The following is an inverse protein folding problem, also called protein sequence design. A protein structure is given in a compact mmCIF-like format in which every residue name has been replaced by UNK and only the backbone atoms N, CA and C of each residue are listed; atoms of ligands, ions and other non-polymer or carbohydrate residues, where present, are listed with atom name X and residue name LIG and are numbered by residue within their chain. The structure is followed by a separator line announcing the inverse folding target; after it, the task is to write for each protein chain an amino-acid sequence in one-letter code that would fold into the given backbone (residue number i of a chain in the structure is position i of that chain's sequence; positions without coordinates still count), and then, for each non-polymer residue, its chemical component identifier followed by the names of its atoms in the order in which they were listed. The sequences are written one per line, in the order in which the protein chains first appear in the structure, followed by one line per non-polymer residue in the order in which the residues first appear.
data_IF_963902856834
#
_entry.id   IF_963902856834
#
_cell.length_a   1.000
_cell.length_b   1.000
_cell.length_c   1.000
_cell.angle_alpha   90.00
_cell.angle_beta   90.00
_cell.angle_gamma   90.00
#
_symmetry.space_group_name_H-M   'P 1'
#
loop_
_entity.id
_entity.type
_entity.pdbx_description
1 polymer ?
#
# COMPACT_ATOMS: atom_id res chain seq x y z
N UNK A 1 19.84 12.52 -10.54
CA UNK A 1 20.00 11.29 -9.41
C UNK A 1 19.59 10.02 -10.42
N UNK A 2 21.03 8.97 -10.03
CA UNK A 2 20.41 7.62 -10.83
C UNK A 2 19.92 7.04 -9.73
N UNK A 3 18.62 6.25 -11.22
CA UNK A 3 17.27 5.23 -10.32
C UNK A 3 18.29 4.11 -9.27
N UNK A 4 17.64 4.56 -8.19
CA UNK A 4 18.20 3.24 -7.56
C UNK A 4 17.39 1.69 -7.73
N UNK A 5 18.30 0.58 -8.15
CA UNK A 5 18.33 -0.56 -8.48
C UNK A 5 17.26 -1.72 -7.43
N UNK A 6 16.29 -1.78 -8.70
CA UNK A 6 15.13 -2.68 -7.88
C UNK A 6 16.20 -3.67 -7.29
N UNK A 7 15.46 -3.91 -5.81
CA UNK A 7 15.20 -5.21 -4.83
C UNK A 7 14.54 -6.49 -5.23
N UNK A 8 14.76 -7.22 -6.24
CA UNK A 8 14.28 -8.25 -6.76
C UNK A 8 13.66 -9.20 -5.57
N UNK A 9 12.52 -9.78 -5.22
CA UNK A 9 12.38 -10.53 -4.31
C UNK A 9 10.78 -11.49 -4.35
N UNK A 10 10.31 -12.39 -4.44
CA UNK A 10 9.03 -13.14 -4.13
C UNK A 10 8.48 -13.26 -3.01
N UNK A 11 9.14 -13.24 -1.71
CA UNK A 11 8.88 -12.98 -0.52
C UNK A 11 8.16 -11.86 0.40
N UNK A 12 8.79 -10.53 -0.34
CA UNK A 12 8.27 -9.70 0.69
C UNK A 12 7.57 -8.74 -0.08
N UNK A 13 6.90 -7.91 0.06
CA UNK A 13 5.63 -7.12 -0.77
C UNK A 13 6.34 -5.62 -0.79
N UNK A 14 6.01 -5.37 -1.34
CA UNK A 14 6.53 -3.50 -2.42
C UNK A 14 5.02 -2.23 -1.66
N UNK A 15 5.58 -1.43 -0.97
CA UNK A 15 4.80 -0.19 -1.40
C UNK A 15 5.35 0.42 -2.50
N UNK A 16 4.35 0.51 -3.55
CA UNK A 16 4.38 1.13 -4.61
C UNK A 16 3.55 2.55 -4.63
N UNK A 17 4.66 3.25 -5.33
CA UNK A 17 3.57 4.63 -5.98
C UNK A 17 3.86 4.88 -7.19
N UNK A 18 2.43 5.45 -7.75
CA UNK A 18 3.00 6.28 -9.20
C UNK A 18 2.12 7.92 -8.99
N UNK A 19 2.86 8.94 -10.01
CA UNK A 19 2.55 9.68 -9.76
C UNK A 19 1.95 10.67 -10.84
N UNK A 20 0.84 11.44 -11.36
CA UNK A 20 0.39 11.91 -12.35
C UNK A 20 1.48 13.02 -12.57
N UNK A 21 1.93 13.59 -14.33
CA UNK A 21 2.68 14.46 -14.31
C UNK A 21 2.67 15.97 -13.69
N UNK A 22 3.54 16.84 -13.21
CA UNK A 22 3.09 18.20 -12.56
C UNK A 22 2.17 17.86 -11.36
N UNK A 23 2.07 17.16 -10.85
CA UNK A 23 1.19 16.75 -9.82
C UNK A 23 0.06 17.13 -9.92
N UNK A 24 -0.90 17.30 -11.20
CA UNK A 24 -2.16 17.93 -11.91
C UNK A 24 -2.99 16.13 -11.62
N UNK A 25 -4.39 16.64 -11.65
CA UNK A 25 -5.73 15.49 -11.50
C UNK A 25 -5.30 14.58 -12.67
N UNK A 26 -5.40 13.34 -12.69
CA UNK A 26 -5.70 12.45 -13.52
C UNK A 26 -6.61 13.25 -14.96
N UNK A 27 -6.20 13.70 -15.83
CA UNK A 27 -7.16 14.24 -17.21
C UNK A 27 -8.49 13.51 -17.86
N UNK A 28 -8.80 12.48 -17.08
CA UNK A 28 -10.04 12.17 -16.46
C UNK A 28 -10.80 11.62 -15.35
N UNK A 29 -12.41 11.73 -15.25
CA UNK A 29 -12.82 11.55 -14.22
C UNK A 29 -12.06 10.64 -13.27
N UNK A 30 -12.22 10.48 -11.85
CA UNK A 30 -11.15 9.53 -11.21
C UNK A 30 -12.41 8.17 -11.42
N UNK A 31 -13.27 8.18 -11.47
CA UNK A 31 -14.02 6.68 -11.50
C UNK A 31 -13.95 6.23 -12.85
N UNK A 32 -13.50 6.89 -13.97
CA UNK A 32 -13.01 6.36 -15.45
C UNK A 32 -11.78 5.66 -14.88
N UNK A 33 -11.16 6.61 -14.52
CA UNK A 33 -9.60 5.89 -14.26
C UNK A 33 -9.18 4.66 -12.94
N UNK A 34 -9.99 4.89 -12.05
CA UNK A 34 -10.39 3.26 -11.40
C UNK A 34 -10.67 2.33 -12.05
N UNK A 35 -11.49 2.54 -12.84
CA UNK A 35 -12.35 1.37 -13.87
C UNK A 35 -11.22 0.82 -14.67
N UNK A 36 -10.78 1.61 -15.17
CA UNK A 36 -9.05 1.55 -16.30
C UNK A 36 -7.70 0.97 -15.37
N UNK A 37 -7.87 1.24 -13.96
CA UNK A 37 -6.56 0.80 -13.24
C UNK A 37 -7.13 -0.60 -12.39
N UNK A 38 -8.35 -0.75 -11.90
CA UNK A 38 -8.55 -2.39 -11.82
C UNK A 38 -8.70 -3.11 -13.08
N UNK A 39 -9.26 -3.00 -14.69
CA UNK A 39 -9.48 -3.87 -15.73
C UNK A 39 -7.84 -4.08 -15.86
N UNK A 40 -6.91 -2.72 -15.84
CA UNK A 40 -5.63 -3.64 -15.86
C UNK A 40 -4.78 -3.99 -15.24
N UNK A 41 -5.08 -4.11 -13.76
CA UNK A 41 -4.45 -5.09 -12.80
C UNK A 41 -4.91 -6.17 -12.75
N UNK A 42 -6.37 -6.48 -13.36
CA UNK A 42 -6.61 -7.52 -13.09
C UNK A 42 -6.15 -8.62 -14.42
N UNK A 43 -5.70 -8.25 -15.54
CA UNK A 43 -4.62 -8.85 -16.17
C UNK A 43 -3.43 -9.41 -15.70
N UNK A 44 -2.21 -9.23 -14.88
CA UNK A 44 -1.63 -9.09 -14.01
C UNK A 44 -1.88 -10.01 -12.88
N UNK A 45 -3.06 -10.08 -12.15
CA UNK A 45 -3.35 -10.96 -11.42
C UNK A 45 -3.80 -12.32 -11.31
N UNK A 46 -4.52 -11.92 -12.96
CA UNK A 46 -5.22 -13.34 -13.47
C UNK A 46 -3.68 -14.04 -13.91
N UNK A 47 -2.58 -13.29 -14.59
CA UNK A 47 -1.58 -14.17 -15.43
C UNK A 47 -0.90 -14.10 -13.75
N UNK A 48 -1.32 -14.31 -12.34
CA UNK A 48 -0.60 -14.58 -11.46
C UNK A 48 1.07 -13.87 -11.43
N UNK A 49 1.48 -13.00 -11.92
CA UNK A 49 2.66 -11.91 -11.79
C UNK A 49 2.18 -11.10 -10.51
N UNK A 50 1.31 -10.92 -10.21
CA UNK A 50 1.54 -9.53 -8.59
C UNK A 50 0.14 -10.29 -8.15
N UNK A 51 0.31 -10.24 -7.08
CA UNK A 51 -0.46 -10.51 -5.45
C UNK A 51 -0.73 -9.34 -5.20
N UNK A 52 -1.89 -8.58 -5.17
CA UNK A 52 -2.35 -6.99 -4.89
C UNK A 52 -3.00 -7.37 -3.06
N UNK A 53 -2.23 -6.80 -2.46
CA UNK A 53 -2.54 -6.72 -1.07
C UNK A 53 -3.38 -5.24 -0.46
N UNK A 54 -3.40 -4.12 -1.52
CA UNK A 54 -3.74 -3.33 -1.19
C UNK A 54 -3.96 -1.93 -2.09
N UNK A 55 -4.96 -1.42 -2.57
CA UNK A 55 -4.80 -0.16 -3.45
C UNK A 55 -5.72 1.09 -3.19
N UNK A 56 -5.33 2.09 -3.52
CA UNK A 56 -5.87 3.64 -3.10
C UNK A 56 -5.46 4.83 -4.16
N UNK A 57 -6.28 4.85 -5.10
CA UNK A 57 -6.30 6.05 -6.12
C UNK A 57 -6.72 7.18 -5.24
N UNK A 58 -5.69 8.50 -5.25
CA UNK A 58 -5.92 9.50 -5.15
C UNK A 58 -6.08 10.14 -6.28
N UNK A 59 -6.46 12.03 -6.47
CA UNK A 59 -6.87 12.08 -7.48
C UNK A 59 -5.37 12.89 -8.74
N UNK A 60 -4.20 12.82 -7.94
CA UNK A 60 -2.98 12.79 -8.44
C UNK A 60 -2.12 11.82 -8.26
N UNK A 61 -2.36 10.80 -8.07
CA UNK A 61 -1.51 9.62 -7.13
C UNK A 61 -2.26 8.51 -7.59
N UNK A 62 -1.24 6.88 -7.19
CA UNK A 62 -1.76 6.07 -6.22
C UNK A 62 -1.42 5.38 -5.27
N UNK A 63 -1.53 4.42 -4.30
CA UNK A 63 -0.33 3.50 -3.71
C UNK A 63 -1.06 2.44 -3.82
N UNK A 64 -0.21 1.76 -4.08
CA UNK A 64 -0.09 -0.24 -4.05
C UNK A 64 0.71 -0.54 -3.21
N UNK A 65 0.34 -1.82 -2.39
CA UNK A 65 0.96 -2.86 -1.32
C UNK A 65 0.61 -4.13 -2.59
N UNK A 66 1.56 -4.25 -2.69
CA UNK A 66 1.83 -6.02 -4.10
C UNK A 66 3.10 -6.43 -3.85
N UNK A 67 2.83 -8.24 -4.08
CA UNK A 67 3.95 -8.96 -4.15
C UNK A 67 4.05 -9.17 -5.71
N UNK A 68 5.70 -9.68 -5.90
CA UNK A 68 6.03 -10.34 -7.19
C UNK A 68 5.64 -11.52 -6.82
N UNK A 69 5.32 -12.57 -7.83
CA UNK A 69 5.00 -13.89 -7.58
C UNK A 69 6.50 -14.47 -8.06
N UNK A 70 7.14 -14.19 -9.04
CA UNK A 70 8.66 -14.14 -9.55
C UNK A 70 9.52 -13.58 -9.07
N UNK A 71 9.44 -12.53 -8.16
CA UNK A 71 10.45 -11.49 -8.22
C UNK A 71 10.78 -10.10 -9.04
N UNK A 72 10.06 -10.32 -10.15
CA UNK A 72 10.49 -9.38 -11.41
C UNK A 72 9.42 -8.50 -11.40
N UNK A 73 9.30 -7.67 -10.54
CA UNK A 73 7.89 -6.62 -9.86
C UNK A 73 8.23 -5.75 -11.27
N UNK A 74 9.31 -5.34 -12.07
CA UNK A 74 9.71 -4.33 -12.91
C UNK A 74 8.60 -4.58 -13.81
N UNK A 75 8.25 -5.95 -14.70
CA UNK A 75 7.82 -6.35 -15.70
C UNK A 75 5.96 -6.29 -15.53
N UNK A 76 5.29 -6.23 -14.76
CA UNK A 76 4.06 -6.39 -14.46
C UNK A 76 3.69 -4.52 -13.83
N UNK A 77 4.62 -3.60 -13.52
CA UNK A 77 4.55 -2.82 -13.35
C UNK A 77 4.57 -1.76 -14.24
N UNK A 78 5.96 -2.21 -15.07
CA UNK A 78 5.62 -1.22 -16.55
C UNK A 78 4.58 -1.66 -17.28
N UNK A 79 3.84 -2.61 -17.35
CA UNK A 79 3.08 -3.44 -18.37
C UNK A 79 1.92 -2.22 -17.92
N UNK A 80 1.49 -1.94 -16.58
CA UNK A 80 0.43 -1.53 -15.88
C UNK A 80 0.13 -0.09 -16.47
N UNK A 81 1.64 0.96 -16.07
CA UNK A 81 1.70 2.11 -16.43
C UNK A 81 1.51 2.36 -18.04
N UNK A 82 1.83 1.52 -18.65
CA UNK A 82 1.85 1.40 -19.97
C UNK A 82 0.57 1.28 -20.68
N UNK A 83 -0.14 0.47 -20.06
CA UNK A 83 -1.64 0.48 -20.39
C UNK A 83 -2.47 1.51 -19.79
N UNK A 84 -2.38 1.55 -18.68
CA UNK A 84 -3.12 2.67 -18.13
C UNK A 84 -3.10 4.11 -19.08
N UNK A 85 -1.56 4.49 -18.84
CA UNK A 85 -1.40 5.96 -19.79
C UNK A 85 -1.92 5.74 -21.11
N UNK A 86 -2.03 5.03 -21.72
CA UNK A 86 -2.65 4.48 -23.62
C UNK A 86 -3.92 4.66 -23.16
N UNK A 87 -4.68 3.83 -21.92
CA UNK A 87 -5.94 3.97 -22.06
C UNK A 87 -6.62 5.39 -21.82
N UNK A 88 -5.96 5.77 -20.87
CA UNK A 88 -6.16 7.65 -20.41
C UNK A 88 -6.09 8.68 -21.37
N UNK A 89 -4.94 8.00 -21.39
CA UNK A 89 -4.88 9.19 -23.48
C UNK A 89 -5.82 9.36 -24.32
N UNK A 90 -5.88 7.88 -24.59
CA UNK A 90 -7.49 7.77 -25.62
C UNK A 90 -8.58 8.37 -24.98
N UNK A 91 -9.13 8.31 -23.79
CA UNK A 91 -10.13 8.80 -23.82
C UNK A 91 -10.03 10.56 -23.08
N UNK A 92 -9.06 10.96 -22.82
CA UNK A 92 -8.77 12.44 -22.57
C UNK A 92 -8.35 13.16 -24.34
N UNK A 93 -8.38 12.22 -25.11
CA UNK A 93 -7.97 12.81 -26.30
C UNK A 93 -6.61 13.29 -26.17
N UNK A 94 -5.52 12.78 -25.52
CA UNK A 94 -4.32 13.19 -25.04
C UNK A 94 -3.23 12.11 -26.26
N UNK A 95 -1.95 12.70 -26.48
CA UNK A 95 -0.70 11.99 -26.44
C UNK A 95 0.30 12.56 -25.55
N UNK A 96 0.11 12.64 -24.27
CA UNK A 96 1.67 13.20 -23.46
C UNK A 96 1.54 12.08 -22.39
N UNK A 97 2.27 12.18 -21.38
CA UNK A 97 2.80 11.23 -20.12
C UNK A 97 1.50 11.45 -19.37
N UNK A 98 1.48 10.68 -19.23
CA UNK A 98 -0.03 10.80 -17.57
C UNK A 98 0.52 10.72 -16.22
N UNK A 99 2.19 10.09 -16.33
CA UNK A 99 2.42 9.92 -15.03
C UNK A 99 4.02 10.36 -15.25
N UNK A 100 4.15 11.10 -14.54
CA UNK A 100 5.41 12.51 -14.07
C UNK A 100 6.87 11.86 -14.22
N UNK A 101 6.80 10.34 -14.30
CA UNK A 101 7.89 9.22 -14.02
C UNK A 101 7.54 8.37 -13.76
N UNK A 102 8.80 7.57 -13.37
CA UNK A 102 8.62 5.73 -13.25
C UNK A 102 8.33 5.58 -11.80
N UNK A 103 7.28 4.63 -11.20
CA UNK A 103 6.95 4.40 -9.53
C UNK A 103 8.13 4.51 -9.10
N UNK A 104 7.95 4.96 -7.79
CA UNK A 104 8.70 4.70 -6.26
C UNK A 104 8.31 3.52 -6.11
N UNK A 105 9.11 2.96 -5.58
CA UNK A 105 8.79 1.76 -4.49
C UNK A 105 9.64 1.56 -3.39
N UNK A 106 9.42 0.67 -2.18
CA UNK A 106 9.67 0.31 -1.10
C UNK A 106 9.40 -1.17 -0.32
N UNK A 107 10.57 -2.08 -0.38
CA UNK A 107 10.37 -3.17 0.23
C UNK A 107 9.90 -3.15 1.60
N UNK A 108 8.99 -3.41 2.24
CA UNK A 108 8.45 -4.04 2.95
C UNK A 108 8.89 -6.15 3.79
N UNK A 109 9.46 -5.70 4.90
CA UNK A 109 10.44 -6.85 5.08
C UNK A 109 10.34 -7.23 6.62
N UNK A 110 8.77 -6.83 6.94
CA UNK A 110 8.29 -7.36 8.53
C UNK A 110 6.63 -7.21 8.66
N UNK A 111 6.06 -7.72 9.46
CA UNK A 111 5.11 -7.72 10.03
C UNK A 111 4.31 -6.44 10.21
N UNK A 112 4.78 -6.04 11.62
CA UNK A 112 4.60 -4.62 11.79
C UNK A 112 4.88 -3.45 11.00
N UNK A 113 6.37 -3.36 9.81
CA UNK A 113 6.02 -2.53 8.97
C UNK A 113 5.00 -2.57 7.97
N UNK A 114 4.50 -3.86 7.43
CA UNK A 114 3.31 -3.93 6.92
C UNK A 114 2.07 -4.02 6.89
N UNK A 115 1.22 -3.17 8.41
CA UNK A 115 0.36 -3.30 8.32
C UNK A 115 0.26 -1.17 8.87
N UNK A 116 1.21 -0.86 9.26
CA UNK A 116 1.96 0.26 9.71
C UNK A 116 1.26 0.70 8.07
N UNK A 117 2.01 0.39 6.73
CA UNK A 117 2.32 0.58 5.56
C UNK A 117 0.77 0.04 5.17
N UNK A 118 0.16 -0.49 5.48
CA UNK A 118 -1.40 -0.73 5.08
C UNK A 118 -2.54 0.29 5.63
N UNK A 119 -2.24 0.59 6.87
CA UNK A 119 -3.27 1.91 7.41
C UNK A 119 -2.30 3.07 7.13
N UNK A 120 -1.15 3.49 7.20
CA UNK A 120 -0.48 4.33 5.40
C UNK A 120 -1.64 4.63 4.60
N UNK A 121 -1.49 3.62 3.91
CA UNK A 121 -1.85 3.67 2.37
C UNK A 121 -3.41 3.64 2.46
N UNK A 122 -4.53 3.20 3.61
CA UNK A 122 -5.94 3.15 3.28
C UNK A 122 -6.47 4.36 3.98
N UNK A 123 -5.41 4.99 4.74
CA UNK A 123 -5.47 6.15 5.52
C UNK A 123 -5.43 7.32 4.43
N UNK A 124 -4.76 7.43 3.16
CA UNK A 124 -4.28 8.43 2.60
C UNK A 124 -5.37 9.45 2.18
N UNK A 125 -6.55 8.92 1.67
CA UNK A 125 -7.90 9.72 2.02
C UNK A 125 -8.72 10.38 3.01
N UNK A 126 -8.19 10.05 4.25
CA UNK A 126 -8.65 10.36 5.60
C UNK A 126 -7.88 11.52 6.39
N UNK A 127 -6.18 11.16 5.81
CA UNK A 127 -5.40 12.70 6.43
C UNK A 127 -5.38 13.42 5.29
N UNK A 128 -5.54 13.67 3.92
CA UNK A 128 -6.01 14.65 2.90
C UNK A 128 -7.47 15.41 3.09
N UNK A 129 -8.34 14.96 4.23
CA UNK A 129 -9.62 15.63 4.32
C UNK A 129 -10.17 15.04 3.44
N UNK A 130 -10.73 14.29 2.91
CA UNK A 130 -11.72 13.67 1.63
C UNK A 130 -12.69 13.00 1.93
N UNK A 131 -12.44 12.44 2.80
CA UNK A 131 -13.39 11.47 3.73
C UNK A 131 -12.75 11.02 5.43
N UNK A 132 -14.03 11.04 6.07
CA UNK A 132 -13.68 11.14 7.89
C UNK A 132 -13.38 9.56 7.72
N UNK A 133 -14.08 8.03 7.16
CA UNK A 133 -13.35 6.87 7.37
C UNK A 133 -12.80 6.67 6.52
N UNK A 134 -11.77 5.65 6.45
CA UNK A 134 -11.77 4.54 5.42
C UNK A 134 -12.17 3.91 4.85
N UNK A 135 -13.26 3.11 5.38
CA UNK A 135 -14.42 2.59 4.27
C UNK A 135 -15.13 3.79 3.55
N UNK A 136 -15.18 4.74 3.39
CA UNK A 136 -16.01 5.66 2.90
C UNK A 136 -15.32 6.35 1.38
N UNK A 137 -14.18 6.00 1.13
CA UNK A 137 -13.49 6.56 0.25
C UNK A 137 -13.84 5.25 -1.06
N UNK A 138 -14.46 5.89 -1.79
CA UNK A 138 -14.28 4.96 -2.80
C UNK A 138 -13.58 4.16 -3.67
N UNK A 139 -12.60 4.76 -3.98
CA UNK A 139 -11.44 4.25 -4.81
C UNK A 139 -10.58 3.71 -3.99
N UNK A 140 -10.90 2.77 -3.51
CA UNK A 140 -10.20 2.09 -2.50
C UNK A 140 -10.09 0.59 -2.50
N UNK A 141 -9.46 -0.08 -2.15
CA UNK A 141 -10.21 -1.38 -2.15
C UNK A 141 -10.00 -2.23 -0.33
N UNK A 142 -10.44 -1.23 0.43
CA UNK A 142 -10.27 -1.33 1.83
C UNK A 142 -12.12 -2.30 2.30
N UNK A 143 -12.77 -2.01 1.25
CA UNK A 143 -14.16 -2.92 1.62
C UNK A 143 -14.40 -4.22 0.69
N UNK A 144 -12.76 -4.61 -0.41
CA UNK A 144 -13.21 -6.25 -0.90
C UNK A 144 -12.91 -6.75 -0.03
N UNK A 145 -12.37 -6.51 1.58
CA UNK A 145 -11.87 -7.49 2.20
C UNK A 145 -13.18 -8.24 2.96
N UNK A 146 -14.10 -7.29 3.00
CA UNK A 146 -15.52 -8.04 3.28
C UNK A 146 -16.40 -8.48 2.30
N UNK A 147 -15.92 -8.02 1.24
CA UNK A 147 -17.08 -8.10 -0.16
C UNK A 147 -16.24 -7.92 -1.13
N UNK A 148 -15.39 -9.38 -1.69
CA UNK A 148 -14.65 -9.82 -2.62
C UNK A 148 -15.41 -9.11 -3.90
N UNK A 149 -16.18 -9.32 -3.83
CA UNK A 149 -16.87 -9.26 -5.44
C UNK A 149 -16.57 -8.02 -5.89
N UNK A 150 -16.77 -6.70 -5.12
CA UNK A 150 -16.29 -5.55 -5.29
C UNK A 150 -14.90 -5.13 -6.75
N UNK A 151 -14.10 -6.21 -6.63
CA UNK A 151 -13.35 -6.21 -7.30
C UNK A 151 -12.43 -7.31 -8.99
N UNK A 152 -12.73 -7.10 -9.39
CA UNK A 152 -12.17 -7.99 -10.45
C UNK A 152 -11.18 -9.20 -10.31
N UNK A 153 -10.26 -8.99 -9.03
CA UNK A 153 -9.32 -9.67 -8.53
C UNK A 153 -9.59 -9.75 -7.26
N UNK A 154 -8.93 -10.66 -6.67
CA UNK A 154 -8.53 -11.18 -5.17
C UNK A 154 -7.57 -10.13 -4.47
N UNK A 155 -8.07 -9.76 -2.78
CA UNK A 155 -7.35 -9.71 -2.45
C UNK A 155 -6.17 -10.38 -1.56
N UNK A 156 -5.18 -10.53 -1.60
CA UNK A 156 -4.31 -11.10 -0.66
C UNK A 156 -3.69 -10.56 0.18
N UNK A 157 -4.19 -11.46 1.51
CA UNK A 157 -3.02 -11.21 2.68
C UNK A 157 -1.69 -11.65 2.63
N UNK A 158 -0.86 -11.00 3.23
CA UNK A 158 0.59 -11.09 2.76
C UNK A 158 0.92 -12.38 4.20
N UNK A 159 1.50 -13.86 3.43
CA UNK A 159 1.37 -14.48 4.26
C UNK A 159 2.27 -14.74 5.33
N UNK A 160 3.38 -13.83 5.55
CA UNK A 160 4.16 -13.72 6.82
C UNK A 160 3.33 -12.63 7.95
N UNK A 161 2.11 -11.94 7.45
CA UNK A 161 1.36 -11.11 8.39
C UNK A 161 0.93 -12.12 9.73
N UNK A 162 0.65 -13.18 9.82
CA UNK A 162 0.29 -14.30 10.48
C UNK A 162 -1.12 -14.00 10.24
N UNK A 163 -1.73 -15.89 10.98
CA UNK A 163 -3.01 -16.04 10.89
C UNK A 163 -3.38 -14.96 11.73
N UNK A 164 -3.49 -13.93 12.26
CA UNK A 164 -4.28 -13.38 12.85
C UNK A 164 -4.78 -11.94 12.07
N UNK A 165 -4.05 -11.45 10.83
CA UNK A 165 -4.84 -10.92 9.91
C UNK A 165 -5.48 -11.75 9.27
N UNK A 166 -5.95 -12.82 9.55
CA UNK A 166 -7.66 -13.73 9.48
C UNK A 166 -8.83 -12.50 10.03
N UNK A 167 -8.92 -11.65 9.03
CA UNK A 167 -9.88 -10.70 9.21
C UNK A 167 -11.22 -10.95 9.87
N UNK A 168 -11.21 -11.78 10.52
CA UNK A 168 -12.05 -12.62 11.97
C UNK A 168 -13.30 -11.58 12.18
N UNK A 169 -12.70 -10.47 12.40
CA UNK A 169 -13.51 -9.21 12.96
C UNK A 169 -12.89 -7.76 12.16
N UNK A 170 -13.54 -7.93 10.86
CA UNK A 170 -13.08 -6.60 10.02
C UNK A 170 -13.61 -5.46 10.56
N UNK A 171 -14.56 -5.18 11.43
CA UNK A 171 -15.06 -4.16 12.15
C UNK A 171 -13.55 -3.60 13.43
N UNK A 172 -13.35 -4.04 14.05
CA UNK A 172 -12.07 -3.88 14.47
C UNK A 172 -11.13 -3.79 14.02
N UNK A 173 -10.62 -3.98 12.66
CA UNK A 173 -9.36 -3.42 12.10
C UNK A 173 -9.95 -2.35 11.06
N UNK A 174 -11.17 -1.83 10.95
CA UNK A 174 -12.05 -0.35 10.43
C UNK A 174 -11.29 0.52 11.39
N UNK A 175 -11.69 -0.17 12.57
CA UNK A 175 -11.20 0.91 13.78
C UNK A 175 -10.06 1.18 14.15
N UNK A 176 -9.42 -0.21 14.10
CA UNK A 176 -7.78 0.46 14.07
C UNK A 176 -7.63 1.47 13.28
N UNK A 177 -7.62 1.58 11.82
CA UNK A 177 -7.56 1.89 11.00
C UNK A 177 -8.02 3.53 10.72
N UNK A 178 -9.12 3.88 11.10
CA UNK A 178 -9.91 4.66 11.37
C UNK A 178 -9.40 5.26 12.99
N UNK A 179 -8.50 4.48 13.63
CA UNK A 179 -7.66 6.19 15.16
C UNK A 179 -6.43 6.27 14.30
N UNK A 180 -6.39 7.95 14.89
CA UNK A 180 -5.57 8.64 13.96
C UNK A 180 -3.99 8.21 14.39
N UNK A 181 -3.16 8.59 13.92
CA UNK A 181 -1.71 8.78 13.91
C UNK A 181 -1.32 9.73 15.30
N UNK A 182 -0.70 9.50 16.33
CA UNK A 182 0.01 10.87 16.98
C UNK A 182 0.47 11.45 16.26
N UNK A 183 0.85 12.93 16.64
CA UNK A 183 1.52 14.08 16.07
C UNK A 183 2.56 13.52 15.38
N UNK A 184 3.08 14.02 14.34
CA UNK A 184 4.19 13.43 13.58
C UNK A 184 4.36 12.67 13.43
N UNK A 185 3.63 11.20 13.95
CA UNK A 185 4.23 10.15 12.92
C UNK A 185 3.95 9.52 11.61
N UNK A 186 2.92 10.19 10.91
CA UNK A 186 2.52 10.00 9.60
C UNK A 186 3.88 10.24 8.77
N UNK A 187 4.89 11.71 9.37
CA UNK A 187 6.15 11.64 8.58
C UNK A 187 6.56 10.85 8.68
N UNK A 188 7.09 10.14 9.83
CA UNK A 188 7.92 9.39 9.93
C UNK A 188 7.38 8.11 8.99
N UNK A 189 6.34 7.71 8.91
CA UNK A 189 5.68 6.54 8.10
C UNK A 189 6.13 7.37 6.36
N UNK A 190 5.88 8.55 5.73
CA UNK A 190 6.06 8.90 4.82
C UNK A 190 7.92 9.05 4.08
N UNK A 191 8.79 9.19 5.18
CA UNK A 191 9.89 9.57 5.04
C UNK A 191 10.74 8.15 5.09
N UNK A 192 9.95 6.73 5.93
CA UNK A 192 10.45 5.85 5.80
C UNK A 192 9.90 5.31 4.42
N UNK A 193 9.24 5.30 4.28
CA UNK A 193 8.73 4.83 2.85
C UNK A 193 9.35 5.23 1.20
N UNK A 194 10.29 6.37 1.71
CA UNK A 194 11.25 6.74 0.87
C UNK A 194 12.42 6.01 0.12
N UNK A 195 12.69 4.97 1.22
CA UNK A 195 13.56 4.31 1.39
C UNK A 195 13.63 2.95 0.30
N UNK A 196 15.12 2.50 0.12
CA UNK A 196 14.44 1.09 -0.92
C UNK A 196 13.87 -0.21 -0.06
N UNK A 197 14.35 -0.12 1.74
CA UNK A 197 13.09 -0.99 2.48
C UNK A 197 12.93 0.13 3.63
N UNK A 198 11.24 -0.65 3.91
CA UNK A 198 10.48 0.19 4.44
C UNK A 198 11.36 0.31 6.03
N UNK A 199 11.96 1.29 6.41
CA UNK A 199 11.76 1.22 7.97
C UNK A 199 11.48 2.40 8.86
N UNK A 200 11.36 2.58 10.23
CA UNK A 200 10.90 3.95 10.66
C UNK A 200 12.74 4.38 11.23
N UNK A 201 13.17 5.71 10.90
CA UNK A 201 14.38 6.06 11.69
C UNK A 201 13.92 5.77 13.44
N UNK A 202 15.02 5.54 13.97
CA UNK A 202 15.23 5.27 15.14
C UNK A 202 15.25 6.74 15.94
N UNK A 203 15.13 6.80 17.04
CA UNK A 203 15.55 7.74 17.76
C UNK A 203 17.08 8.11 17.55
N UNK A 204 18.00 9.11 17.53
CA UNK A 204 18.89 9.32 17.57
C UNK A 204 19.95 9.25 18.66
N UNK A 205 19.19 9.78 19.88
CA UNK A 205 19.47 10.12 21.31
C UNK A 205 19.82 8.26 21.91
N UNK A 206 18.52 7.98 22.09
CA UNK A 206 17.83 6.58 22.62
C UNK A 206 18.46 5.16 21.98
N UNK A 207 18.07 5.33 20.37
CA UNK A 207 18.41 4.06 19.33
C UNK A 207 17.44 3.72 19.33
N UNK A 208 16.28 3.88 20.19
CA UNK A 208 15.11 2.75 19.70
C UNK A 208 14.45 3.48 18.79
N UNK A 209 13.12 2.42 18.03
CA UNK A 209 12.16 2.85 17.68
C UNK A 209 10.84 3.64 18.38
N UNK A 210 10.53 5.18 18.22
CA UNK A 210 9.57 5.21 18.62
C UNK A 210 8.63 4.44 19.42
N UNK A 211 7.70 4.86 20.59
CA UNK A 211 6.84 4.09 21.30
C UNK A 211 5.63 3.93 20.48
N UNK A 212 5.09 5.19 19.66
CA UNK A 212 3.92 4.85 18.90
C UNK A 212 4.12 3.93 18.31
N UNK A 213 5.04 3.75 17.37
CA UNK A 213 5.06 2.33 16.60
C UNK A 213 4.61 1.33 17.43
N UNK A 214 5.01 0.53 18.30
CA UNK A 214 4.04 -0.26 19.38
C UNK A 214 2.70 0.28 19.70
N UNK A 215 2.59 1.32 20.21
CA UNK A 215 1.34 1.02 20.84
C UNK A 215 0.15 1.58 19.78
N UNK A 216 0.38 2.26 18.44
CA UNK A 216 -1.00 1.71 17.20
C UNK A 216 -1.05 0.73 17.27
N UNK A 217 0.02 -0.39 17.03
CA UNK A 217 -0.28 -1.93 17.08
C UNK A 217 -0.83 -2.37 18.02
N UNK A 218 -0.83 -2.01 19.41
CA UNK A 218 -1.85 -2.79 20.45
C UNK A 218 -3.33 -2.69 19.99
N UNK A 219 -3.80 -1.71 19.86
CA UNK A 219 -5.07 -1.79 19.24
C UNK A 219 -5.63 -2.81 18.02
N UNK A 220 -4.28 -3.34 17.37
CA UNK A 220 -4.81 -4.71 16.57
C UNK A 220 -4.30 -5.75 17.69
N UNK A 221 -3.39 -5.74 18.70
CA UNK A 221 -3.55 -7.02 19.06
C UNK A 221 -4.13 -7.66 20.15
N UNK A 222 -5.05 -6.39 21.23
CA UNK A 222 -5.69 -7.01 21.88
C UNK A 222 -7.20 -7.43 21.40
N UNK A 223 -7.21 -7.42 20.10
CA UNK A 223 -8.52 -7.67 19.07
C UNK A 223 -8.20 -9.54 18.89
N UNK A 224 -6.91 -10.17 18.95
CA UNK A 224 -6.85 -11.41 18.62
C UNK A 224 -6.04 -12.26 19.58
N UNK A 225 -6.20 -12.99 20.43
CA UNK A 225 -5.59 -13.74 21.22
C UNK A 225 -4.08 -14.68 20.73
N UNK A 226 -3.30 -13.98 21.21
CA UNK A 226 -1.55 -14.23 20.81
C UNK A 226 -1.00 -14.01 21.78
N UNK A 227 0.31 -14.33 21.84
CA UNK A 227 1.54 -14.86 23.06
C UNK A 227 2.46 -13.77 22.43
N UNK A 228 3.01 -12.25 23.25
CA UNK A 228 3.81 -11.54 22.51
C UNK A 228 5.12 -11.74 22.69
N UNK A 229 5.13 -12.97 23.09
CA UNK A 229 6.73 -13.42 23.62
C UNK A 229 7.38 -14.34 22.12
N UNK A 230 6.59 -14.56 21.07
CA UNK A 230 6.69 -15.21 19.61
C UNK A 230 7.24 -14.39 18.66
N UNK A 231 6.96 -12.81 19.45
CA UNK A 231 7.13 -11.54 18.64
C UNK A 231 8.97 -11.08 19.05
N UNK A 232 9.26 -11.31 20.02
CA UNK A 232 10.81 -10.90 20.28
C UNK A 232 11.60 -11.70 19.69
N UNK A 233 11.18 -13.07 19.51
CA UNK A 233 12.25 -13.90 18.65
C UNK A 233 12.45 -13.51 17.13
N UNK A 234 11.65 -12.79 16.47
CA UNK A 234 12.19 -12.15 14.95
C UNK A 234 12.32 -10.89 15.12
N UNK A 235 13.02 -10.41 16.01
CA UNK A 235 13.92 -8.63 16.28
C UNK A 235 15.63 -9.82 16.53
N UNK A 236 15.72 -10.63 16.58
CA UNK A 236 16.93 -11.21 17.41
C UNK A 236 17.81 -12.00 16.02
N UNK A 237 17.19 -11.87 14.64
CA UNK A 237 18.34 -12.89 13.64
C UNK A 237 18.23 -11.75 12.86
N UNK A 238 19.56 -11.44 12.65
CA UNK A 238 20.43 -10.71 11.80
C UNK A 238 20.76 -11.38 10.85
#
# INVERSE_FOLDING_TARGET
MPRRPLIRTHHYPYHITARSNNREWFYIPQSDFWNILLETLSVEAVASRLRIHALVLMSNHLHLIASSTDGKLDEPMRYLLREVCRKVNKSSDRINHVFGGPYKWSLITNTSYFLHCLKYVYRNPVQAGICERVEDYPYSTINAHENPSLLPFPIYHWKYSGDWIKWGNFKSILDWMNTGYPFGFSDYLKKGLRSSTFHIAKNRNTRKTPDYFWKDLEGIYHSVPYNFEEFSFLNHQK
#
